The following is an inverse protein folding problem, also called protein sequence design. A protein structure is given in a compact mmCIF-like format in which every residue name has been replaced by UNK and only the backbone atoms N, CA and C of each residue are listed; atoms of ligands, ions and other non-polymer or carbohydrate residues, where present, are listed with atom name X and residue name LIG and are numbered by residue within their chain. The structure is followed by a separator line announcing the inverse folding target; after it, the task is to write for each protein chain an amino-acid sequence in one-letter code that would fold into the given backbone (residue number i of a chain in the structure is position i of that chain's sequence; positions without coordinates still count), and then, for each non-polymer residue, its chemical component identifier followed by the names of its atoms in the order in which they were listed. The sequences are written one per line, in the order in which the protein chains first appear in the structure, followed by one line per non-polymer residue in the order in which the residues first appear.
data_IF_329206210489
#
_entry.id   IF_329206210489
#
_cell.length_a   1.000
_cell.length_b   1.000
_cell.length_c   1.000
_cell.angle_alpha   90.00
_cell.angle_beta   90.00
_cell.angle_gamma   90.00
#
_symmetry.space_group_name_H-M   'P 1'
#
loop_
_entity.id
_entity.type
_entity.pdbx_description
1 polymer ?
#
# COMPACT_ATOMS: atom_id res chain seq x y z
N UNK A 1 12.24 -2.27 -22.87
CA UNK A 1 10.57 -2.68 -22.33
C UNK A 1 10.15 -2.59 -23.85
N UNK A 2 9.82 -2.19 -24.69
CA UNK A 2 9.12 -2.31 -26.14
C UNK A 2 10.10 -3.14 -27.29
N UNK A 3 11.44 -2.89 -27.33
CA UNK A 3 12.24 -4.15 -27.60
C UNK A 3 12.63 -5.51 -27.46
N UNK A 4 12.95 -5.29 -25.57
CA UNK A 4 13.29 -5.92 -25.14
C UNK A 4 11.87 -7.20 -24.39
N UNK A 5 10.97 -6.44 -23.98
CA UNK A 5 9.97 -7.21 -23.56
C UNK A 5 8.56 -7.38 -24.58
N UNK A 6 8.84 -6.42 -25.31
CA UNK A 6 7.65 -6.56 -26.35
C UNK A 6 6.28 -6.10 -26.39
N UNK A 7 5.74 -5.20 -25.08
CA UNK A 7 4.96 -4.51 -24.31
C UNK A 7 4.78 -2.88 -24.49
N UNK A 8 3.60 -2.60 -24.96
CA UNK A 8 3.53 -1.15 -24.92
C UNK A 8 4.52 -0.51 -23.12
N UNK A 9 4.93 0.99 -23.79
CA UNK A 9 5.34 1.30 -22.79
C UNK A 9 4.05 2.58 -21.95
N UNK A 10 3.91 2.89 -20.71
CA UNK A 10 3.60 4.12 -20.47
C UNK A 10 3.55 5.31 -19.78
N UNK A 11 3.33 6.23 -20.40
CA UNK A 11 4.89 7.39 -20.54
C UNK A 11 4.04 8.46 -19.76
N UNK A 12 3.84 9.29 -18.43
CA UNK A 12 3.43 9.63 -17.38
C UNK A 12 4.26 11.16 -16.82
N UNK A 13 3.53 11.96 -16.47
CA UNK A 13 4.38 12.78 -15.34
C UNK A 13 4.86 12.64 -14.46
N UNK A 14 6.32 12.84 -13.89
CA UNK A 14 6.35 12.38 -12.94
C UNK A 14 6.10 13.51 -11.78
N UNK A 15 5.33 13.00 -10.43
CA UNK A 15 4.76 14.03 -9.60
C UNK A 15 5.82 13.83 -8.69
N UNK A 16 6.19 14.96 -8.25
CA UNK A 16 7.91 15.21 -7.16
C UNK A 16 6.22 15.43 -6.06
N UNK A 17 7.23 14.77 -4.76
CA UNK A 17 6.81 15.07 -3.46
C UNK A 17 7.15 13.89 -3.14
N UNK A 18 6.55 13.82 -1.70
CA UNK A 18 6.04 12.50 -0.68
C UNK A 18 5.68 11.32 -1.30
N UNK A 19 6.47 9.77 -0.76
CA UNK A 19 5.68 9.03 -1.31
C UNK A 19 4.98 8.05 -0.15
N UNK A 20 3.71 7.27 -0.21
CA UNK A 20 3.14 7.31 1.02
C UNK A 20 2.97 5.96 0.43
N UNK A 21 2.65 4.65 1.46
CA UNK A 21 2.08 3.32 1.50
C UNK A 21 0.77 3.52 2.47
N UNK A 22 -0.47 2.82 1.76
CA UNK A 22 -2.02 2.64 2.58
C UNK A 22 -1.90 1.26 2.12
N UNK A 23 -2.31 0.81 3.09
CA UNK A 23 -2.28 -0.87 3.47
C UNK A 23 -4.44 -0.75 3.75
N UNK A 24 -4.88 -1.11 3.14
CA UNK A 24 -6.82 -1.71 3.35
C UNK A 24 -6.72 -3.01 3.53
N UNK A 25 -7.62 -3.56 4.71
CA UNK A 25 -8.08 -4.60 5.01
C UNK A 25 -9.61 -4.64 5.29
N UNK A 26 -9.85 -5.88 4.78
CA UNK A 26 -11.60 -6.35 4.58
C UNK A 26 -12.13 -5.97 3.88
N UNK A 27 -13.17 -6.16 3.47
CA UNK A 27 -14.73 -6.03 2.04
C UNK A 27 -15.72 -4.76 2.78
N UNK A 28 -16.50 -5.08 3.84
CA UNK A 28 -17.29 -4.22 4.41
C UNK A 28 -17.83 -3.83 6.07
N UNK A 29 -17.15 -2.21 6.13
CA UNK A 29 -16.50 -1.24 5.16
C UNK A 29 -15.19 -2.28 5.70
N UNK A 30 -14.40 -1.83 4.52
CA UNK A 30 -12.84 -2.01 4.59
C UNK A 30 -12.05 -1.07 5.76
N UNK A 31 -10.70 -1.31 6.12
CA UNK A 31 -10.25 -0.59 6.88
C UNK A 31 -8.79 -0.05 6.22
N UNK A 32 -8.59 1.22 6.90
CA UNK A 32 -7.23 1.41 6.28
C UNK A 32 -6.40 0.93 7.73
N UNK A 33 -4.96 0.94 7.67
CA UNK A 33 -4.04 0.43 8.05
C UNK A 33 -2.93 2.04 8.43
N UNK A 34 -2.21 2.07 9.43
CA UNK A 34 -1.65 3.43 9.68
C UNK A 34 -1.05 3.68 8.44
N UNK A 35 -1.43 4.71 7.85
CA UNK A 35 -0.20 5.00 6.64
C UNK A 35 1.13 5.43 6.96
N UNK A 36 2.16 4.21 6.21
CA UNK A 36 3.29 4.38 5.91
C UNK A 36 4.08 5.68 4.63
N UNK A 37 4.75 6.24 5.40
CA UNK A 37 5.84 6.94 4.22
C UNK A 37 7.09 6.31 4.03
N UNK A 38 7.95 6.37 2.73
CA UNK A 38 8.79 6.38 2.75
C UNK A 38 9.84 7.76 2.13
N UNK A 39 10.26 7.94 3.05
CA UNK A 39 11.77 9.57 3.08
C UNK A 39 13.14 8.78 2.24
N UNK A 40 13.14 9.64 0.87
CA UNK A 40 14.21 9.50 0.08
C UNK A 40 15.08 10.70 0.66
N UNK A 41 14.47 11.59 1.14
CA UNK A 41 15.60 12.85 1.76
C UNK A 41 16.80 12.45 1.83
N UNK A 42 17.61 11.49 2.13
CA UNK A 42 18.92 10.85 2.24
C UNK A 42 19.54 10.45 1.06
N UNK A 43 18.44 10.10 -0.39
CA UNK A 43 19.38 9.58 -1.12
C UNK A 43 20.16 10.75 -2.08
N UNK A 44 20.78 9.97 -2.71
CA UNK A 44 22.13 11.26 -3.42
C UNK A 44 21.23 11.62 -4.63
N UNK A 45 20.51 12.95 -5.06
CA UNK A 45 19.36 13.41 -5.57
C UNK A 45 19.67 12.65 -7.43
N UNK A 46 21.39 12.51 -7.33
CA UNK A 46 21.37 12.21 -9.09
C UNK A 46 20.95 10.33 -9.31
N UNK A 47 20.48 10.04 -8.59
CA UNK A 47 19.66 8.77 -8.37
C UNK A 47 18.07 8.97 -8.48
N UNK A 48 17.61 9.92 -8.22
CA UNK A 48 16.03 10.10 -8.26
C UNK A 48 15.50 10.13 -6.94
N UNK A 49 14.23 10.23 -5.99
CA UNK A 49 13.79 10.43 -4.83
C UNK A 49 12.75 9.53 -5.14
N UNK A 50 12.66 8.33 -5.48
CA UNK A 50 11.31 7.61 -5.60
C UNK A 50 11.82 6.07 -5.55
N UNK A 51 11.30 4.90 -5.57
CA UNK A 51 11.96 3.39 -5.18
C UNK A 51 12.11 2.60 -6.66
N UNK A 52 13.53 3.72 -7.23
CA UNK A 52 13.94 2.75 -8.29
C UNK A 52 14.55 0.86 -7.85
N UNK A 53 14.62 0.99 -8.76
CA UNK A 53 16.05 -0.99 -8.87
C UNK A 53 16.95 -0.65 -8.10
N UNK A 54 17.39 0.32 -8.38
CA UNK A 54 18.77 0.78 -7.95
C UNK A 54 18.99 1.07 -6.03
N UNK A 55 17.97 2.11 -6.12
CA UNK A 55 17.52 2.62 -4.75
C UNK A 55 17.40 1.38 -3.60
N UNK A 56 16.23 -0.08 -4.15
CA UNK A 56 16.19 -0.68 -3.95
C UNK A 56 17.19 -1.62 -3.06
N UNK A 57 17.80 -1.66 -4.26
CA UNK A 57 18.67 -3.13 -4.34
C UNK A 57 19.92 -2.04 -3.44
N UNK A 58 20.16 -1.05 -3.48
CA UNK A 58 21.98 -0.67 -3.33
C UNK A 58 21.71 0.24 -2.30
N UNK A 59 20.43 1.01 -2.03
CA UNK A 59 20.39 2.16 -1.07
C UNK A 59 19.72 2.07 0.19
N UNK A 60 18.64 1.23 -0.23
CA UNK A 60 17.46 1.02 1.03
C UNK A 60 17.68 1.59 2.16
N UNK A 61 19.08 1.03 3.10
CA UNK A 61 19.65 1.60 4.31
C UNK A 61 19.47 2.48 4.76
N UNK A 62 19.25 3.35 3.42
CA UNK A 62 18.90 5.32 3.55
C UNK A 62 17.91 5.56 3.79
N UNK A 63 16.51 4.95 3.34
CA UNK A 63 15.15 5.13 3.45
C UNK A 63 14.71 5.16 4.60
N UNK A 64 14.20 6.64 5.27
CA UNK A 64 13.53 6.48 6.46
C UNK A 64 12.17 5.76 6.37
N UNK A 65 11.66 5.21 7.26
CA UNK A 65 10.13 4.69 7.04
C UNK A 65 9.33 5.37 8.83
N UNK A 66 8.32 6.08 8.22
CA UNK A 66 7.41 6.58 9.06
C UNK A 66 5.76 6.08 8.69
N UNK A 67 5.72 5.21 10.64
CA UNK A 67 4.41 4.78 10.45
C UNK A 67 3.86 4.61 11.89
N UNK A 68 2.69 5.51 11.91
CA UNK A 68 2.48 6.07 11.15
C UNK A 68 2.68 7.48 10.71
N UNK A 69 2.54 8.17 9.60
CA UNK A 69 3.36 8.92 8.51
C UNK A 69 2.60 10.25 9.48
N UNK A 70 3.69 11.34 9.26
CA UNK A 70 3.30 12.41 10.12
C UNK A 70 2.54 13.39 8.68
N UNK A 71 1.43 13.16 9.15
CA UNK A 71 0.23 13.45 8.15
C UNK A 71 -0.80 14.52 9.23
N UNK A 72 -0.87 15.96 7.86
CA UNK A 72 -2.35 16.53 8.49
C UNK A 72 -3.79 15.78 8.69
N UNK A 73 -4.48 16.19 9.33
CA UNK A 73 -5.93 15.60 9.51
C UNK A 73 -6.70 15.94 7.93
N UNK A 74 -6.31 16.74 7.62
CA UNK A 74 -7.14 17.78 6.18
C UNK A 74 -6.38 16.37 4.92
N UNK A 75 -5.01 16.30 4.81
CA UNK A 75 -4.40 15.31 3.91
C UNK A 75 -4.37 13.88 4.09
N UNK A 76 -4.43 13.83 5.67
CA UNK A 76 -4.95 12.32 5.92
C UNK A 76 -6.24 11.78 5.48
N UNK A 77 -7.31 12.35 5.69
CA UNK A 77 -8.42 12.48 4.84
C UNK A 77 -8.59 12.46 3.26
N UNK A 78 -8.29 12.90 2.50
CA UNK A 78 -7.96 13.12 1.36
C UNK A 78 -6.86 11.83 0.78
N UNK A 79 -6.31 11.20 1.48
CA UNK A 79 -5.72 9.84 1.59
C UNK A 79 -6.22 9.32 1.34
N UNK A 80 -7.12 9.25 2.60
CA UNK A 80 -7.80 7.92 2.56
C UNK A 80 -9.37 8.04 1.72
N UNK A 81 -9.96 8.86 1.68
CA UNK A 81 -10.93 8.91 0.61
C UNK A 81 -10.47 8.41 -0.41
N UNK A 82 -9.29 9.06 -1.61
CA UNK A 82 -9.06 8.94 -2.76
C UNK A 82 -8.22 6.89 -2.80
N UNK A 83 -7.87 6.70 -1.72
CA UNK A 83 -7.86 5.33 -1.33
C UNK A 83 -9.32 4.21 -1.39
N UNK A 84 -9.59 4.72 -0.51
CA UNK A 84 -11.07 3.89 -0.38
C UNK A 84 -11.98 3.63 -2.06
N UNK A 85 -11.79 5.00 -2.92
CA UNK A 85 -12.39 5.07 -3.70
C UNK A 85 -11.65 4.23 -5.21
N UNK A 86 -10.29 3.88 -4.87
CA UNK A 86 -9.37 3.35 -5.62
C UNK A 86 -9.88 1.86 -5.84
N UNK A 87 -9.89 1.43 -4.34
CA UNK A 87 -10.17 0.14 -3.48
C UNK A 87 -11.38 -0.29 -4.16
N UNK A 88 -12.53 0.62 -4.52
CA UNK A 88 -13.98 0.20 -4.53
C UNK A 88 -14.22 0.03 -5.97
N UNK A 89 -13.43 1.22 -6.53
CA UNK A 89 -13.42 1.13 -8.19
C UNK A 89 -12.80 -0.27 -9.06
N UNK A 90 -11.70 -0.16 -8.83
CA UNK A 90 -10.61 -1.42 -8.97
C UNK A 90 -11.50 -2.52 -8.55
N UNK A 91 -12.68 -2.71 -7.53
CA UNK A 91 -13.29 -4.05 -7.02
C UNK A 91 -11.89 -4.65 -6.10
N UNK A 92 -11.09 -3.95 -5.74
CA UNK A 92 -9.97 -4.80 -4.81
C UNK A 92 -11.03 -5.33 -3.28
N UNK A 93 -10.45 -6.60 -3.07
CA UNK A 93 -11.31 -7.58 -1.86
C UNK A 93 -9.92 -8.05 -1.16
N UNK A 94 -10.50 -8.36 0.45
CA UNK A 94 -9.68 -8.61 1.52
C UNK A 94 -8.62 -8.25 1.95
N UNK A 95 -7.47 -7.65 0.96
CA UNK A 95 -7.04 -6.76 1.19
C UNK A 95 -6.17 -5.62 -0.09
N UNK A 96 -5.72 -5.10 -0.26
CA UNK A 96 -4.50 -4.22 -0.85
C UNK A 96 -3.61 -3.09 -0.50
N UNK A 97 -2.67 -2.83 -0.60
CA UNK A 97 -1.70 -1.72 -0.36
C UNK A 97 -1.64 -1.34 -1.97
N UNK A 98 -2.25 0.91 -1.44
CA UNK A 98 -1.84 1.50 -2.59
C UNK A 98 -0.54 2.61 -2.48
N UNK A 99 0.29 2.38 -3.49
CA UNK A 99 1.29 3.55 -3.29
C UNK A 99 0.85 5.13 -3.85
N UNK A 100 1.05 5.86 -2.90
CA UNK A 100 0.54 7.21 -3.41
C UNK A 100 1.69 8.17 -3.38
N UNK A 101 1.69 9.21 -4.41
CA UNK A 101 2.54 10.30 -3.88
C UNK A 101 1.64 11.75 -3.81
N UNK A 102 2.30 12.41 -2.95
CA UNK A 102 1.56 13.76 -2.40
C UNK A 102 2.45 14.80 -3.21
N UNK A 103 2.15 15.41 -3.90
CA UNK A 103 2.39 16.79 -4.61
C UNK A 103 2.97 17.90 -3.42
N UNK A 104 3.62 18.50 -3.46
CA UNK A 104 3.94 20.08 -2.94
C UNK A 104 2.53 20.61 -2.62
N UNK A 105 1.77 20.78 -3.28
CA UNK A 105 0.41 21.03 -3.12
C UNK A 105 -0.66 20.39 -2.34
N UNK A 106 -0.30 19.79 -1.74
CA UNK A 106 -1.06 18.70 -0.87
C UNK A 106 -2.17 17.77 -1.98
N UNK A 107 -1.72 17.31 -3.17
CA UNK A 107 -2.93 16.63 -3.93
C UNK A 107 -2.23 15.31 -4.04
N UNK A 108 -3.42 14.10 -3.35
CA UNK A 108 -2.85 12.94 -3.37
C UNK A 108 -3.09 12.47 -4.93
N UNK A 109 -2.06 11.68 -5.29
CA UNK A 109 -1.71 10.25 -6.78
C UNK A 109 -1.97 9.36 -6.53
N UNK A 110 -2.55 7.92 -7.02
CA UNK A 110 -2.70 7.02 -6.71
C UNK A 110 -1.47 6.22 -7.99
N UNK A 111 -0.26 6.17 -7.10
CA UNK A 111 0.55 5.32 -8.62
C UNK A 111 -0.10 3.82 -8.95
N UNK A 112 0.11 2.52 -8.00
CA UNK A 112 -0.15 1.74 -7.73
C UNK A 112 -1.39 1.14 -6.84
N UNK A 113 -1.71 0.12 -7.32
CA UNK A 113 -2.94 -0.78 -6.38
C UNK A 113 -2.25 -1.75 -6.63
N UNK A 114 -1.64 -2.40 -5.65
CA UNK A 114 -1.60 -3.76 -5.69
C UNK A 114 -2.59 -4.46 -4.56
N UNK A 115 -3.29 -5.67 -5.39
CA UNK A 115 -4.01 -6.39 -4.39
C UNK A 115 -3.58 -7.43 -3.79
N UNK A 116 -2.02 -7.96 -4.32
CA UNK A 116 -1.55 -9.26 -3.35
C UNK A 116 -0.11 -8.57 -2.71
N UNK A 117 -0.29 -7.83 -1.90
CA UNK A 117 0.57 -7.22 -0.95
C UNK A 117 1.50 -7.96 -0.42
N UNK A 118 2.66 -7.70 -0.40
CA UNK A 118 3.78 -8.51 0.11
C UNK A 118 3.48 -8.55 1.76
N UNK A 119 3.57 -10.21 2.30
CA UNK A 119 3.06 -10.33 3.46
C UNK A 119 4.51 -10.81 4.71
N UNK A 120 5.70 -10.75 4.32
CA UNK A 120 6.55 -10.73 5.04
C UNK A 120 6.78 -10.55 6.29
N UNK A 121 6.53 -11.29 7.08
CA UNK A 121 5.90 -10.60 8.78
C UNK A 121 7.33 -9.90 9.10
N UNK A 122 8.39 -9.37 8.68
CA UNK A 122 9.69 -9.06 8.85
C UNK A 122 9.93 -7.82 8.40
N UNK A 123 9.90 -7.44 6.97
CA UNK A 123 10.40 -6.98 6.33
C UNK A 123 8.95 -5.98 5.41
N UNK A 124 8.11 -6.84 5.62
CA UNK A 124 6.96 -6.65 4.55
C UNK A 124 6.43 -5.28 5.00
N UNK A 125 5.69 -4.61 4.39
CA UNK A 125 4.96 -2.89 4.47
C UNK A 125 3.64 -3.27 5.31
N UNK A 126 3.08 -4.55 4.96
CA UNK A 126 1.56 -4.79 5.25
C UNK A 126 1.33 -4.84 6.89
N UNK A 127 2.40 -6.26 7.17
CA UNK A 127 2.40 -6.87 8.23
C UNK A 127 2.94 -5.50 9.21
N UNK A 128 4.21 -4.65 8.87
CA UNK A 128 4.69 -3.56 9.50
C UNK A 128 3.55 -2.60 9.98
N UNK A 129 2.60 -1.97 9.14
CA UNK A 129 1.40 -0.96 9.20
C UNK A 129 0.43 -1.90 10.00
N UNK A 130 0.42 -3.40 10.05
CA UNK A 130 -0.39 -3.89 11.17
C UNK A 130 -0.06 -4.18 12.32
N UNK A 131 1.39 -4.14 12.53
CA UNK A 131 2.12 -3.73 14.14
C UNK A 131 2.02 -2.77 14.66
N UNK A 132 1.65 -1.45 13.85
CA UNK A 132 2.21 -0.56 14.51
C UNK A 132 0.77 0.11 14.71
N UNK A 133 -0.53 -1.17 14.08
CA UNK A 133 -1.88 -0.85 14.89
C UNK A 133 -2.22 -1.66 16.08
N UNK A 134 -1.12 -2.13 16.41
CA UNK A 134 -1.33 -2.96 17.47
C UNK A 134 -2.16 -4.40 17.35
N UNK A 135 -2.13 -4.91 15.84
CA UNK A 135 -2.20 -6.11 15.25
C UNK A 135 -1.30 -7.24 15.32
N UNK A 136 -0.95 -8.24 15.47
CA UNK A 136 -0.45 -9.24 15.96
C UNK A 136 -0.56 -10.00 14.63
N UNK A 137 0.56 -10.71 13.75
CA UNK A 137 0.80 -11.45 12.29
C UNK A 137 -0.39 -12.37 12.70
N UNK A 138 -0.35 -12.99 13.32
CA UNK A 138 -1.19 -14.36 13.33
C UNK A 138 -2.92 -13.28 13.15
N UNK A 139 -3.28 -12.40 14.08
CA UNK A 139 -4.60 -11.42 13.65
C UNK A 139 -4.98 -11.00 12.10
N UNK A 140 -3.38 -10.42 11.46
CA UNK A 140 -3.54 -9.87 10.72
C UNK A 140 -4.20 -11.61 9.57
N UNK A 141 -3.59 -12.32 9.39
CA UNK A 141 -3.69 -13.21 8.04
C UNK A 141 -5.37 -14.16 8.93
N UNK A 142 -5.22 -14.27 10.26
CA UNK A 142 -7.20 -14.32 10.34
C UNK A 142 -8.05 -13.51 9.68
N UNK A 143 -7.75 -12.19 9.82
CA UNK A 143 -8.48 -10.66 9.49
C UNK A 143 -8.61 -11.17 8.35
N UNK A 144 -7.21 -11.15 7.51
CA UNK A 144 -7.95 -11.56 5.60
C UNK A 144 -8.14 -12.68 5.48
N UNK A 145 -8.03 -14.02 5.80
CA UNK A 145 -8.76 -15.32 6.05
C UNK A 145 -10.56 -15.18 6.00
N UNK A 146 -10.84 -14.01 6.95
CA UNK A 146 -12.10 -14.06 7.70
C UNK A 146 -12.90 -13.03 6.40
N UNK A 147 -12.28 -12.30 6.17
CA UNK A 147 -12.73 -11.44 4.81
C UNK A 147 -12.53 -12.14 3.66
N UNK A 148 -11.57 -12.90 3.39
CA UNK A 148 -12.04 -14.23 2.17
C UNK A 148 -13.56 -15.26 2.39
N UNK A 149 -13.55 -15.74 3.29
CA UNK A 149 -14.78 -16.20 3.92
C UNK A 149 -15.87 -15.80 3.82
N UNK A 150 -15.86 -14.61 4.35
CA UNK A 150 -17.47 -13.27 4.00
C UNK A 150 -18.05 -13.57 2.82
N UNK A 151 -16.90 -13.19 1.83
CA UNK A 151 -17.52 -13.53 0.28
C UNK A 151 -18.13 -14.89 -0.04
N UNK A 152 -17.65 -16.15 0.72
CA UNK A 152 -18.13 -17.19 0.30
C UNK A 152 -18.94 -17.88 2.05
N UNK A 153 -20.04 -17.74 2.31
CA UNK A 153 -20.62 -18.10 3.22
C UNK A 153 -20.98 -19.54 3.70
N UNK A 154 -21.07 -19.88 2.04
CA UNK A 154 -21.22 -21.74 1.70
C UNK A 154 -19.97 -22.80 2.16
N UNK A 155 -18.85 -22.14 2.14
CA UNK A 155 -18.08 -23.03 2.41
C UNK A 155 -17.71 -22.75 3.89
N UNK A 156 -18.62 -22.10 4.69
CA UNK A 156 -18.89 -22.49 6.27
C UNK A 156 -19.57 -22.97 6.49
N UNK A 157 -20.76 -23.95 5.66
CA UNK A 157 -21.93 -25.21 5.64
C UNK A 157 -20.98 -26.11 5.14
N UNK A 158 -20.44 -27.02 6.18
CA UNK A 158 -19.92 -28.21 6.32
C UNK A 158 -21.49 -29.01 6.23
N UNK A 159 -21.82 -29.79 5.61
CA UNK A 159 -23.22 -30.23 5.75
C UNK A 159 -23.23 -31.15 6.96
N UNK A 160 -24.28 -31.29 7.86
CA UNK A 160 -24.59 -31.65 8.70
C UNK A 160 -25.00 -33.48 8.71
N UNK A 161 -23.64 -34.21 8.83
CA UNK A 161 -23.87 -35.27 9.08
C UNK A 161 -24.14 -35.65 10.91
#
# INVERSE_FOLDING_TARGET
MITLYHQPALVEEFIEGRELTVGILGNKPPEILPIKELDFSLIPDKLGRFASGIIKAKYWYLIRHYCPAPLSDSLYRKICDISLKAYKVLRCRDLARLDIRVSKDEIPYVLEVNPLPDLDPKEGNFPDMARVKGMSYKELIASILEAGISRYPALLKKEGK
#
